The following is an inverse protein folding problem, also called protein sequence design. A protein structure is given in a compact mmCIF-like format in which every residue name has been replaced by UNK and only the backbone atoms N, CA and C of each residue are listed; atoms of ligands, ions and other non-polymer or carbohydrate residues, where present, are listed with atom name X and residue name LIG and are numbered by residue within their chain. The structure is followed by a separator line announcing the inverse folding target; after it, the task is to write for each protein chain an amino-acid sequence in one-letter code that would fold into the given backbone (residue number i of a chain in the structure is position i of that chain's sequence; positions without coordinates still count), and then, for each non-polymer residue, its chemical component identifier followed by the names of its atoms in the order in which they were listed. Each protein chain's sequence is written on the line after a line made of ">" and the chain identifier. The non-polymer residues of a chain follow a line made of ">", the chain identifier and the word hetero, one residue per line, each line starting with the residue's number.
data_IF_103236190990
#
_entry.id   IF_103236190990
#
_cell.length_a   1.000
_cell.length_b   1.000
_cell.length_c   1.000
_cell.angle_alpha   90.00
_cell.angle_beta   90.00
_cell.angle_gamma   90.00
#
_symmetry.space_group_name_H-M   'P 1'
#
loop_
_entity.id
_entity.type
_entity.pdbx_description
1 polymer ?
#
# COMPACT_ATOMS: atom_id res chain seq x y z
N UNK A 1 0.20 -9.23 34.26
CA UNK A 1 0.03 -8.05 33.33
C UNK A 1 1.44 -7.71 32.48
N UNK A 2 1.35 -8.56 31.38
CA UNK A 2 2.50 -8.71 29.97
C UNK A 2 2.95 -7.08 29.71
N UNK A 3 3.65 -6.25 29.56
CA UNK A 3 4.31 -5.35 29.11
C UNK A 3 4.29 -5.28 27.67
N UNK A 4 3.95 -4.77 26.89
CA UNK A 4 4.28 -4.84 25.88
C UNK A 4 5.63 -4.33 25.18
N UNK A 5 6.65 -4.60 25.37
CA UNK A 5 7.88 -3.46 25.00
C UNK A 5 8.09 -3.37 23.82
N UNK A 6 7.42 -2.73 22.75
CA UNK A 6 7.84 -2.75 21.53
C UNK A 6 9.18 -2.49 20.92
N UNK A 7 9.91 -3.62 21.25
CA UNK A 7 11.20 -4.05 20.85
C UNK A 7 12.17 -4.08 22.01
N UNK A 8 12.94 -5.79 21.71
CA UNK A 8 14.04 -5.86 22.53
C UNK A 8 15.10 -5.59 21.22
N UNK A 9 16.70 -5.05 22.01
CA UNK A 9 17.54 -5.08 20.92
C UNK A 9 17.88 -6.37 20.37
N UNK A 10 17.99 -6.71 19.36
CA UNK A 10 18.63 -7.85 18.62
C UNK A 10 17.52 -8.73 17.99
N UNK A 11 16.27 -7.95 18.18
CA UNK A 11 14.96 -9.07 17.55
C UNK A 11 15.24 -8.99 15.93
N UNK A 12 15.10 -9.90 15.29
CA UNK A 12 14.67 -9.58 14.10
C UNK A 12 13.15 -9.93 13.45
N UNK A 13 12.37 -9.22 14.15
CA UNK A 13 11.08 -9.14 13.03
C UNK A 13 11.00 -8.49 11.37
N UNK A 14 11.09 -9.62 10.64
CA UNK A 14 10.72 -9.74 9.39
C UNK A 14 9.40 -8.94 9.30
N UNK A 15 9.44 -7.57 9.32
CA UNK A 15 7.78 -7.01 9.59
C UNK A 15 7.38 -6.98 8.21
N UNK A 16 6.37 -6.76 7.73
CA UNK A 16 5.79 -6.57 6.51
C UNK A 16 5.76 -4.86 6.29
N UNK A 17 6.57 -4.13 6.92
CA UNK A 17 6.61 -2.89 6.13
C UNK A 17 7.30 -2.07 5.09
N UNK A 18 6.12 -2.40 4.45
CA UNK A 18 6.58 -1.16 3.02
C UNK A 18 7.06 -0.35 3.09
N UNK A 19 8.22 -0.16 3.01
CA UNK A 19 9.49 0.83 3.35
C UNK A 19 10.16 1.31 2.08
N UNK A 20 11.88 1.72 2.07
CA UNK A 20 12.44 2.44 0.93
C UNK A 20 11.61 3.38 0.02
N UNK A 21 11.02 3.97 0.35
CA UNK A 21 10.04 5.15 -0.80
C UNK A 21 10.63 6.58 -0.26
N UNK A 22 11.67 6.72 -1.00
CA UNK A 22 12.16 7.91 -1.13
C UNK A 22 11.15 8.88 -1.30
N UNK A 23 11.50 10.15 -0.98
CA UNK A 23 10.86 11.39 -1.34
C UNK A 23 10.98 11.64 -2.62
N UNK A 24 9.71 12.60 -3.38
CA UNK A 24 9.65 12.81 -4.69
C UNK A 24 9.18 11.33 -5.55
N UNK A 25 9.55 9.85 -4.73
CA UNK A 25 9.51 8.87 -5.67
C UNK A 25 7.88 8.66 -6.24
N UNK A 26 7.59 7.84 -7.20
CA UNK A 26 6.44 7.49 -7.97
C UNK A 26 6.47 6.13 -7.80
N UNK A 27 5.63 5.65 -6.76
CA UNK A 27 4.93 4.15 -6.23
C UNK A 27 3.98 3.14 -7.11
N UNK A 28 4.04 2.51 -7.78
CA UNK A 28 2.60 1.58 -8.05
C UNK A 28 2.08 0.49 -6.78
N UNK A 29 1.22 0.66 -6.38
CA UNK A 29 1.09 -0.71 -5.40
C UNK A 29 -0.24 -1.08 -5.92
N UNK A 30 1.00 -2.65 -6.49
CA UNK A 30 -0.19 -3.76 -6.67
C UNK A 30 -0.72 -4.77 -5.38
N UNK A 31 -1.87 -4.78 -5.20
CA UNK A 31 -2.76 -5.59 -4.81
C UNK A 31 -3.46 -6.33 -4.99
N UNK A 32 -3.23 -7.99 -4.70
CA UNK A 32 -4.07 -8.47 -5.32
C UNK A 32 -4.91 -9.30 -4.01
N UNK A 33 -5.81 -9.94 -4.04
CA UNK A 33 -7.39 -10.01 -3.19
C UNK A 33 -7.38 -11.72 -3.63
N UNK A 34 -7.22 -12.46 -2.57
CA UNK A 34 -7.20 -14.24 -2.44
C UNK A 34 -8.51 -14.36 -1.75
N UNK A 35 -9.16 -13.14 -1.76
CA UNK A 35 -10.59 -13.80 -0.65
C UNK A 35 -11.59 -13.94 -1.83
N UNK A 36 -12.70 -14.38 -1.86
CA UNK A 36 -13.90 -14.23 -2.56
C UNK A 36 -14.82 -13.39 -2.06
N UNK A 37 -14.15 -12.57 -1.89
CA UNK A 37 -15.93 -11.05 -1.63
C UNK A 37 -14.64 -9.78 -1.98
N UNK A 38 -15.45 -8.82 -2.42
CA UNK A 38 -14.68 -7.57 -2.49
C UNK A 38 -14.71 -6.46 -1.77
N UNK A 39 -12.69 -6.19 -1.33
CA UNK A 39 -12.58 -5.65 -0.46
C UNK A 39 -12.35 -4.12 -0.20
N UNK A 40 -12.87 -2.76 -0.19
CA UNK A 40 -12.58 -1.35 0.03
C UNK A 40 -11.11 -1.20 0.91
N UNK A 41 -10.53 -0.73 0.35
CA UNK A 41 -8.89 -0.06 0.92
C UNK A 41 -8.66 1.25 0.82
N UNK A 42 -8.35 1.80 2.09
CA UNK A 42 -8.51 2.51 1.81
C UNK A 42 -6.70 2.88 2.92
N UNK A 43 -5.68 3.93 2.10
CA UNK A 43 -5.00 4.74 2.82
C UNK A 43 -4.81 6.46 2.77
N UNK A 44 -4.18 6.41 3.60
CA UNK A 44 -4.44 7.67 4.29
C UNK A 44 -3.06 8.66 3.97
N UNK A 45 -3.05 10.03 3.51
CA UNK A 45 -2.64 10.83 3.03
C UNK A 45 -3.23 10.87 1.89
N UNK A 46 -2.33 11.95 0.68
CA UNK A 46 -3.00 12.10 -0.88
C UNK A 46 -3.41 11.23 -1.76
N UNK A 47 -4.38 11.40 -2.05
CA UNK A 47 -5.28 10.58 -3.06
C UNK A 47 -4.13 9.77 -4.06
N UNK A 48 -4.77 8.63 -4.32
CA UNK A 48 -3.85 7.79 -5.27
C UNK A 48 -4.54 8.02 -6.66
N UNK A 49 -4.10 7.56 -7.74
CA UNK A 49 -4.77 7.49 -8.87
C UNK A 49 -4.42 5.75 -9.04
N UNK A 50 -5.50 6.09 -9.42
CA UNK A 50 -6.75 4.71 -9.50
C UNK A 50 -5.90 3.75 -11.06
N UNK A 51 -5.36 3.12 -11.09
CA UNK A 51 -4.69 2.37 -12.77
C UNK A 51 -5.63 1.67 -13.04
N UNK A 52 -6.06 0.77 -12.77
CA UNK A 52 -7.48 -0.18 -12.53
C UNK A 52 -7.61 -1.59 -11.99
N UNK A 53 -8.58 -1.88 -11.98
CA UNK A 53 -8.78 -3.29 -11.15
C UNK A 53 -9.10 -4.63 -12.32
N UNK A 54 -9.02 -5.90 -11.89
CA UNK A 54 -9.83 -6.84 -12.71
C UNK A 54 -10.39 -7.95 -11.15
N UNK A 55 -11.28 -8.46 -11.62
CA UNK A 55 -11.64 -9.66 -10.22
C UNK A 55 -11.72 -10.83 -10.99
N UNK A 56 -11.69 -12.11 -10.30
CA UNK A 56 -11.06 -13.51 -11.00
C UNK A 56 -9.98 -13.82 -11.92
N UNK A 57 -8.75 -12.97 -11.56
CA UNK A 57 -8.11 -12.92 -12.17
C UNK A 57 -6.58 -12.41 -11.65
N UNK A 58 -5.19 -13.19 -11.59
CA UNK A 58 -4.00 -12.23 -11.36
C UNK A 58 -3.97 -11.06 -11.83
N UNK A 59 -2.85 -10.95 -11.24
CA UNK A 59 -2.55 -9.23 -11.81
C UNK A 59 -0.99 -10.03 -12.63
N UNK A 60 -1.30 -9.76 -14.44
CA UNK A 60 -0.98 -10.16 -15.35
C UNK A 60 1.26 -9.95 -15.50
N UNK A 61 1.59 -9.53 -14.09
CA UNK A 61 2.94 -9.68 -14.09
C UNK A 61 3.80 -9.21 -12.82
N UNK A 62 4.94 -8.97 -12.61
CA UNK A 62 5.71 -8.34 -11.29
C UNK A 62 5.75 -6.90 -11.26
N UNK A 63 5.36 -5.98 -12.41
CA UNK A 63 5.66 -4.47 -12.39
C UNK A 63 4.72 -4.04 -13.51
N UNK A 64 3.80 -2.93 -13.16
CA UNK A 64 2.99 -2.11 -13.95
C UNK A 64 3.34 -2.07 -15.35
N UNK A 65 4.96 -2.48 -15.65
CA UNK A 65 5.31 -2.61 -16.88
C UNK A 65 5.14 -3.74 -17.84
N UNK A 66 4.97 -4.70 -16.74
CA UNK A 66 5.03 -5.93 -17.46
C UNK A 66 3.25 -6.19 -17.96
N UNK A 67 2.71 -5.80 -16.65
CA UNK A 67 1.48 -5.62 -17.23
C UNK A 67 0.87 -4.75 -18.63
N UNK A 68 2.05 -3.35 -18.37
CA UNK A 68 1.61 -2.94 -20.01
C UNK A 68 1.84 -3.57 -21.31
N UNK A 69 2.96 -4.26 -20.86
CA UNK A 69 3.54 -5.39 -22.32
C UNK A 69 3.15 -6.42 -22.86
N UNK A 70 2.64 -7.05 -21.55
CA UNK A 70 1.58 -8.55 -21.55
C UNK A 70 -0.07 -8.20 -22.06
N UNK A 71 -0.53 -7.34 -21.64
CA UNK A 71 -1.78 -6.79 -22.33
C UNK A 71 -2.16 -5.23 -21.46
N UNK A 72 -1.76 -4.35 -22.37
CA UNK A 72 -1.77 -2.44 -22.03
C UNK A 72 -3.62 -2.63 -21.88
N UNK A 73 -4.69 -3.24 -22.03
CA UNK A 73 -5.73 -2.67 -22.05
C UNK A 73 -6.30 -2.66 -20.65
N UNK A 74 -5.60 -3.04 -19.72
CA UNK A 74 -6.09 -3.33 -18.70
C UNK A 74 -5.65 -2.18 -17.27
N UNK A 75 -4.71 -1.37 -17.80
CA UNK A 75 -4.40 -0.02 -17.19
C UNK A 75 -4.70 0.87 -17.58
N UNK A 76 -4.91 1.94 -17.15
CA UNK A 76 -5.33 3.50 -17.53
C UNK A 76 -3.82 4.56 -17.12
N UNK A 77 -3.12 4.67 -18.13
CA UNK A 77 -2.00 5.95 -17.80
C UNK A 77 -2.51 7.14 -17.88
N UNK A 78 -3.46 7.48 -19.01
CA UNK A 78 -3.57 8.74 -19.88
C UNK A 78 -4.38 9.71 -19.02
N UNK A 79 -5.76 9.43 -18.43
CA UNK A 79 -6.09 9.85 -17.52
C UNK A 79 -6.96 9.09 -16.23
N UNK A 80 -5.94 8.47 -15.49
CA UNK A 80 -6.46 8.12 -14.09
C UNK A 80 -7.62 8.71 -12.86
N UNK A 81 -8.31 8.16 -12.48
CA UNK A 81 -9.21 8.96 -11.63
C UNK A 81 -8.47 8.84 -9.81
N UNK A 82 -8.33 9.84 -9.43
CA UNK A 82 -7.97 9.97 -8.01
C UNK A 82 -9.14 9.36 -6.63
N UNK A 83 -8.06 8.79 -6.02
CA UNK A 83 -9.04 7.67 -5.55
C UNK A 83 -8.45 7.90 -3.76
N UNK A 84 -9.13 8.01 -2.56
CA UNK A 84 -8.61 8.01 -1.73
C UNK A 84 -9.10 6.14 -0.72
N UNK A 85 -10.48 5.98 -1.46
CA UNK A 85 -10.64 4.45 -0.80
C UNK A 85 -10.53 4.16 -2.58
N UNK A 86 -10.71 2.59 -2.77
CA UNK A 86 -11.35 1.91 -3.91
C UNK A 86 -11.26 0.27 -3.34
N UNK A 87 -12.29 -0.30 -4.10
CA UNK A 87 -12.49 -1.61 -3.88
C UNK A 87 -11.31 -2.51 -4.62
N UNK A 88 -10.70 -3.70 -3.52
CA UNK A 88 -10.09 -4.67 -4.40
C UNK A 88 -11.06 -5.59 -4.62
N UNK A 89 -11.40 -5.88 -6.35
CA UNK A 89 -12.30 -7.16 -6.77
C UNK A 89 -12.16 -8.72 -5.84
N UNK A 90 -12.84 -9.01 -5.82
CA UNK A 90 -12.82 -10.75 -5.30
C UNK A 90 -11.82 -11.56 -6.09
N UNK A 91 -11.13 -12.05 -5.84
CA UNK A 91 -10.31 -12.98 -6.25
C UNK A 91 -9.50 -12.17 -7.72
N UNK A 92 -9.28 -10.90 -7.24
CA UNK A 92 -8.56 -10.25 -8.35
C UNK A 92 -7.72 -9.16 -7.65
N UNK A 93 -7.22 -8.28 -8.56
CA UNK A 93 -6.43 -6.86 -8.09
C UNK A 93 -6.85 -5.47 -8.46
N UNK A 94 -5.99 -5.04 -7.78
CA UNK A 94 -6.38 -3.02 -7.98
C UNK A 94 -4.70 -2.83 -8.14
N UNK A 95 -4.56 -1.53 -9.15
CA UNK A 95 -3.07 -1.08 -8.93
C UNK A 95 -3.72 0.39 -8.60
N UNK A 96 -3.15 1.06 -7.52
CA UNK A 96 -3.17 2.24 -6.97
C UNK A 96 -1.17 2.69 -7.69
N UNK A 97 -1.49 4.48 -8.10
CA UNK A 97 0.13 5.20 -7.99
C UNK A 97 -0.47 6.18 -7.26
N UNK A 98 0.52 6.71 -6.32
CA UNK A 98 0.73 7.73 -5.67
C UNK A 98 2.56 8.24 -5.90
N UNK A 99 2.56 9.40 -5.16
CA UNK A 99 3.64 10.36 -5.23
C UNK A 99 3.86 11.01 -3.69
N UNK A 100 5.20 10.19 -3.44
CA UNK A 100 5.75 10.33 -2.12
C UNK A 100 6.12 11.93 -2.01
N UNK A 101 5.44 12.63 -1.22
CA UNK A 101 5.14 14.00 -1.03
C UNK A 101 6.09 14.15 0.07
N UNK A 102 5.32 13.49 1.44
CA UNK A 102 6.22 13.76 2.80
C UNK A 102 6.69 13.10 3.49
N UNK A 103 7.57 13.03 4.67
CA UNK A 103 7.86 11.92 5.51
C UNK A 103 6.90 11.59 6.51
N UNK A 104 6.64 10.30 6.52
CA UNK A 104 5.39 10.00 6.76
C UNK A 104 5.16 8.61 7.28
N UNK A 105 4.69 8.41 8.55
CA UNK A 105 4.82 6.83 8.58
C UNK A 105 2.78 6.80 8.40
N UNK A 106 2.20 5.92 7.85
CA UNK A 106 0.94 5.38 7.22
C UNK A 106 0.83 4.09 7.15
N UNK A 107 -0.63 4.00 6.88
CA UNK A 107 -1.17 2.57 7.15
C UNK A 107 -2.29 2.51 5.79
N UNK A 108 -1.77 1.31 4.94
CA UNK A 108 -2.90 0.84 4.53
C UNK A 108 -3.79 -0.40 4.85
N UNK A 109 -5.14 -0.37 4.73
CA UNK A 109 -5.92 -1.33 5.39
C UNK A 109 -7.18 -1.18 4.73
N UNK A 110 -8.05 -2.77 5.25
CA UNK A 110 -9.47 -2.58 4.55
C UNK A 110 -10.05 -1.41 5.57
N UNK A 111 -11.01 -0.79 4.91
CA UNK A 111 -12.38 -0.25 5.80
C UNK A 111 -13.30 -0.61 5.90
N UNK A 112 -13.81 -2.06 5.63
CA UNK A 112 -14.58 -3.10 6.59
C UNK A 112 -13.76 -3.19 7.89
N UNK A 113 -14.63 -2.61 8.68
CA UNK A 113 -14.02 -2.82 10.41
C UNK A 113 -13.92 -4.09 10.47
N UNK A 114 -14.23 -5.22 10.23
CA UNK A 114 -14.01 -7.00 10.40
C UNK A 114 -12.36 -7.53 10.05
N UNK A 115 -12.12 -7.12 9.05
CA UNK A 115 -11.16 -7.17 8.16
C UNK A 115 -9.87 -6.61 8.60
N UNK A 116 -10.04 -4.87 8.97
CA UNK A 116 -8.59 -4.57 9.68
C UNK A 116 -9.24 -4.84 11.34
N UNK A 117 -9.56 -4.91 12.05
CA UNK A 117 -9.90 -5.92 13.26
C UNK A 117 -9.39 -7.11 13.44
N UNK A 118 -8.93 -7.54 12.19
CA UNK A 118 -8.50 -8.89 11.84
C UNK A 118 -7.49 -8.86 11.37
N UNK A 119 -6.47 -7.84 11.55
CA UNK A 119 -5.41 -7.19 10.85
C UNK A 119 -5.00 -7.06 9.10
N UNK A 120 -6.21 -6.90 8.56
CA UNK A 120 -5.96 -6.84 7.03
C UNK A 120 -5.41 -5.49 7.02
N UNK A 121 -4.22 -4.88 7.41
CA UNK A 121 -3.45 -4.07 7.52
C UNK A 121 -1.78 -3.80 6.89
N UNK A 122 -1.80 -2.71 6.04
CA UNK A 122 0.04 -2.81 6.31
C UNK A 122 0.61 -1.75 6.26
N UNK A 123 1.74 -1.32 7.35
CA UNK A 123 2.41 -0.15 7.28
C UNK A 123 3.18 0.35 6.26
N UNK A 124 2.95 1.59 5.93
CA UNK A 124 3.91 2.62 5.03
C UNK A 124 4.71 3.43 5.40
N UNK A 125 6.09 3.17 5.15
CA UNK A 125 7.14 4.44 5.43
C UNK A 125 7.42 5.45 3.84
N UNK A 126 6.71 6.38 4.13
CA UNK A 126 7.10 7.46 3.08
C UNK A 126 8.01 8.29 3.48
N UNK A 127 9.07 8.46 2.07
CA UNK A 127 9.92 9.64 2.83
C UNK A 127 10.83 9.15 3.96
N UNK A 128 10.69 7.98 4.64
CA UNK A 128 11.66 7.64 5.39
C UNK A 128 12.25 6.40 5.05
N UNK A 129 13.57 6.85 5.02
CA UNK A 129 14.52 5.61 4.60
C UNK A 129 15.60 5.62 6.04
N UNK A 130 16.78 4.64 5.49
CA UNK A 130 17.87 4.72 6.28
C UNK A 130 18.63 5.86 6.07
N UNK A 131 18.80 6.50 4.77
CA UNK A 131 19.51 8.07 4.87
C UNK A 131 18.51 9.32 5.23
N UNK A 132 17.30 9.47 4.87
CA UNK A 132 16.12 9.94 5.22
C UNK A 132 15.43 9.49 6.91
N UNK A 133 16.21 9.77 7.97
CA UNK A 133 15.57 8.66 9.01
C UNK A 133 14.34 10.13 9.79
N UNK A 134 12.97 9.89 10.15
CA UNK A 134 12.62 10.36 10.72
C UNK A 134 13.19 10.94 12.00
N UNK A 135 13.67 12.41 12.57
CA UNK A 135 13.91 12.83 13.39
C UNK A 135 13.06 12.49 14.58
N UNK A 136 12.54 11.95 15.61
CA UNK A 136 11.69 12.42 16.60
C UNK A 136 12.77 13.75 17.70
N UNK A 137 12.19 14.64 17.65
CA UNK A 137 12.44 15.52 18.79
C UNK A 137 11.36 15.28 20.17
N UNK A 138 11.77 14.01 20.88
CA UNK A 138 11.01 14.45 22.11
C UNK A 138 10.91 15.50 22.94
N UNK A 139 9.29 15.72 22.85
CA UNK A 139 8.61 16.55 23.75
C UNK A 139 7.68 16.04 24.31
N UNK A 140 8.11 14.81 24.97
CA UNK A 140 7.92 14.28 26.41
C UNK A 140 8.99 14.32 27.82
#
# INVERSE_FOLDING_TARGET
>A
MLPLLFHAPNETLVKPIIGNLPLDSVVDLIIENQINETIPFYKPGDPSWFLGSRGQQRFPGNTVQDAIDSDSKSLNLQDPALVIVHDLPSLGWSVLRFKVTSQQATIIHAAKLRHFALGMSAPILEGITEDTPIKFQSRW
#
